data_IF_290664673163
#
_entry.id   IF_290664673163
#
_cell.length_a   1.000
_cell.length_b   1.000
_cell.length_c   1.000
_cell.angle_alpha   90.00
_cell.angle_beta   90.00
_cell.angle_gamma   90.00
#
_symmetry.space_group_name_H-M   'P 1'
#
loop_
_entity.id
_entity.type
_entity.pdbx_description
1 polymer ?
#
# COMPACT_ATOMS: atom_id res chain seq x y z
N UNK A 1 -14.86 71.11 38.07
CA UNK A 1 -14.59 70.42 37.72
C UNK A 1 -15.14 69.39 36.93
N UNK A 2 -15.40 68.71 36.21
CA UNK A 2 -15.91 67.99 36.10
C UNK A 2 -15.21 66.70 35.07
N UNK A 3 -15.20 65.71 35.17
CA UNK A 3 -14.67 64.89 35.29
C UNK A 3 -15.65 63.99 34.26
N UNK A 4 -15.30 63.76 33.56
CA UNK A 4 -15.43 62.87 32.52
C UNK A 4 -15.21 62.44 32.58
N UNK A 5 -15.50 61.24 31.97
CA UNK A 5 -15.27 59.73 32.04
C UNK A 5 -15.64 59.47 30.74
N UNK A 6 -14.68 59.02 30.54
CA UNK A 6 -15.22 58.89 29.08
C UNK A 6 -14.97 57.24 29.22
N UNK A 7 -16.46 56.68 28.87
CA UNK A 7 -16.58 55.47 29.19
C UNK A 7 -16.19 54.96 27.61
N UNK A 8 -14.77 54.12 27.76
CA UNK A 8 -14.61 53.33 26.93
C UNK A 8 -15.54 51.72 26.18
N UNK A 9 -16.37 51.97 25.40
CA UNK A 9 -16.82 50.88 25.03
C UNK A 9 -15.97 49.64 25.10
N UNK A 10 -15.85 48.73 25.10
CA UNK A 10 -15.27 47.57 24.96
C UNK A 10 -16.33 46.84 24.44
N UNK A 11 -15.87 47.10 23.33
CA UNK A 11 -16.56 46.06 22.06
C UNK A 11 -16.07 44.94 21.97
N UNK A 12 -16.61 44.15 23.30
CA UNK A 12 -16.28 42.49 22.58
C UNK A 12 -16.33 42.41 21.71
N UNK A 13 -15.53 42.08 20.62
CA UNK A 13 -15.41 41.29 19.30
C UNK A 13 -15.68 40.07 20.03
N UNK A 14 -17.08 39.03 20.21
CA UNK A 14 -17.09 37.99 20.34
C UNK A 14 -16.70 37.57 18.71
N UNK A 15 -15.24 36.92 18.77
CA UNK A 15 -15.17 35.96 18.14
C UNK A 15 -15.80 34.81 17.66
N UNK A 16 -16.22 35.20 16.80
CA UNK A 16 -17.68 34.09 16.26
C UNK A 16 -16.38 32.89 15.64
N UNK A 17 -15.97 32.29 16.28
CA UNK A 17 -15.03 31.26 15.94
C UNK A 17 -16.58 30.35 15.74
N UNK A 18 -16.96 30.52 14.62
CA UNK A 18 -17.68 29.66 13.61
C UNK A 18 -16.86 28.24 13.32
N UNK A 19 -17.17 27.47 14.33
CA UNK A 19 -16.60 25.90 13.81
C UNK A 19 -17.19 25.72 13.43
N UNK A 20 -16.93 26.01 11.94
CA UNK A 20 -17.36 25.24 10.90
C UNK A 20 -17.04 23.93 10.91
N UNK A 21 -18.58 23.42 11.17
CA UNK A 21 -18.37 21.65 11.05
C UNK A 21 -17.47 21.41 10.46
N UNK A 22 -16.34 20.71 11.17
CA UNK A 22 -15.27 20.22 10.38
C UNK A 22 -16.39 19.02 9.89
N UNK A 23 -16.47 18.65 9.01
CA UNK A 23 -16.93 17.39 7.94
C UNK A 23 -15.85 16.90 8.16
N UNK A 24 -15.61 15.99 8.60
CA UNK A 24 -14.29 15.23 8.70
C UNK A 24 -14.60 14.62 7.03
N UNK A 25 -13.44 15.74 6.64
CA UNK A 25 -12.98 15.39 5.58
C UNK A 25 -12.99 13.81 5.09
N UNK A 26 -13.71 13.17 3.94
CA UNK A 26 -13.11 11.94 3.77
C UNK A 26 -11.76 11.82 3.67
N UNK A 27 -11.01 11.26 3.84
CA UNK A 27 -9.42 10.94 3.75
C UNK A 27 -9.48 9.57 2.00
N UNK A 28 -8.84 9.93 1.54
CA UNK A 28 -8.55 9.25 0.00
C UNK A 28 -7.60 7.97 0.29
N UNK A 29 -7.62 6.67 0.44
CA UNK A 29 -6.53 5.78 0.98
C UNK A 29 -5.38 5.81 -0.09
N UNK A 30 -4.16 5.81 0.37
CA UNK A 30 -3.39 5.63 -0.30
C UNK A 30 -2.99 4.16 -1.02
N UNK A 31 -2.45 4.17 -2.43
CA UNK A 31 -2.02 2.92 -2.91
C UNK A 31 -1.11 2.16 -2.04
N UNK A 32 -0.53 0.85 -2.26
CA UNK A 32 -0.09 0.57 -1.73
C UNK A 32 1.32 1.00 -2.88
N UNK A 33 2.85 1.23 -2.12
CA UNK A 33 3.94 2.02 -3.26
C UNK A 33 4.38 0.57 -4.41
N UNK A 34 4.72 0.77 -5.66
CA UNK A 34 5.03 -0.17 -7.11
C UNK A 34 6.35 -0.86 -6.13
N UNK A 35 7.06 -0.12 -5.06
CA UNK A 35 8.20 -0.78 -4.74
C UNK A 35 7.84 -2.16 -3.83
N UNK A 36 6.69 -1.86 -3.25
CA UNK A 36 6.48 -2.92 -2.30
C UNK A 36 5.68 -4.61 -2.89
N UNK A 37 5.51 -4.49 -4.47
CA UNK A 37 5.28 -5.93 -5.18
C UNK A 37 6.50 -6.33 -5.80
N UNK A 38 6.39 -7.50 -5.11
CA UNK A 38 7.68 -8.67 -4.94
C UNK A 38 7.43 -8.81 -6.66
N UNK A 39 9.07 -9.37 -6.76
CA UNK A 39 8.85 -9.82 -8.56
C UNK A 39 9.17 -11.55 -7.99
N UNK A 40 8.02 -11.73 -8.71
CA UNK A 40 7.62 -13.38 -9.20
C UNK A 40 9.66 -13.45 -9.81
N UNK A 41 10.52 -14.64 -9.04
CA UNK A 41 11.45 -15.10 -9.55
C UNK A 41 11.11 -16.44 -10.83
N UNK A 42 11.92 -16.20 -11.67
CA UNK A 42 11.74 -16.78 -12.87
C UNK A 42 12.15 -18.25 -12.59
N UNK A 43 11.84 -19.29 -13.29
CA UNK A 43 11.99 -20.50 -13.44
C UNK A 43 13.50 -20.63 -14.25
N UNK A 44 14.10 -21.88 -13.70
CA UNK A 44 15.17 -21.97 -14.52
C UNK A 44 15.09 -22.95 -15.88
N UNK A 45 15.40 -22.77 -16.62
CA UNK A 45 15.28 -23.25 -17.84
C UNK A 45 15.62 -24.64 -17.99
N UNK A 46 14.91 -25.47 -18.56
CA UNK A 46 14.77 -26.91 -18.37
C UNK A 46 16.33 -27.00 -19.23
N UNK A 47 17.18 -28.12 -19.38
CA UNK A 47 18.00 -28.49 -20.35
C UNK A 47 17.46 -29.09 -21.15
N UNK A 48 18.02 -29.28 -22.36
CA UNK A 48 17.21 -30.06 -23.40
C UNK A 48 18.04 -31.73 -23.63
N UNK A 49 18.86 -31.95 -22.62
CA UNK A 49 19.24 -33.11 -22.41
C UNK A 49 18.31 -34.14 -21.83
N UNK A 50 17.33 -33.35 -20.78
CA UNK A 50 16.38 -33.94 -20.16
C UNK A 50 15.47 -35.02 -20.59
N UNK A 51 14.97 -34.53 -21.74
CA UNK A 51 14.06 -35.12 -22.71
C UNK A 51 14.97 -36.22 -23.79
N UNK A 52 15.71 -36.01 -23.67
CA UNK A 52 16.44 -36.71 -24.86
C UNK A 52 17.39 -38.38 -24.35
N UNK A 53 17.12 -39.09 -25.43
CA UNK A 53 17.81 -40.23 -24.98
C UNK A 53 19.06 -40.90 -24.79
N UNK A 54 19.06 -40.99 -23.41
CA UNK A 54 20.88 -41.45 -22.76
C UNK A 54 21.20 -39.72 -21.57
N UNK A 55 19.72 -38.89 -21.49
CA UNK A 55 19.90 -38.01 -20.20
C UNK A 55 21.23 -37.19 -20.76
N UNK A 56 21.53 -36.22 -19.70
CA UNK A 56 22.05 -35.85 -18.90
C UNK A 56 23.48 -35.91 -18.69
N UNK A 57 24.76 -34.75 -19.59
CA UNK A 57 26.04 -35.73 -18.71
C UNK A 57 25.77 -34.68 -17.30
N UNK A 58 26.47 -35.24 -16.24
CA UNK A 58 26.76 -35.58 -15.02
C UNK A 58 26.85 -33.67 -14.57
N UNK A 59 27.69 -33.20 -15.11
CA UNK A 59 27.72 -31.62 -14.98
C UNK A 59 26.52 -30.71 -15.43
N UNK A 60 25.81 -31.22 -15.90
CA UNK A 60 24.73 -30.55 -16.41
C UNK A 60 23.34 -30.83 -16.11
N UNK A 61 23.14 -31.91 -15.59
CA UNK A 61 21.78 -32.42 -14.25
C UNK A 61 22.59 -31.78 -12.77
N UNK A 62 23.40 -31.70 -12.20
CA UNK A 62 24.10 -30.80 -11.23
C UNK A 62 24.19 -29.17 -11.62
N UNK A 63 24.35 -28.92 -12.40
CA UNK A 63 23.65 -26.94 -12.67
C UNK A 63 22.25 -27.08 -12.31
N UNK A 64 21.85 -27.96 -13.19
CA UNK A 64 19.93 -27.68 -13.19
C UNK A 64 19.49 -28.05 -11.65
N UNK A 65 20.20 -29.18 -11.29
CA UNK A 65 19.39 -29.15 -10.03
C UNK A 65 20.16 -27.95 -8.56
N UNK A 66 20.96 -27.40 -8.73
CA UNK A 66 21.17 -26.01 -8.26
C UNK A 66 20.55 -24.92 -8.73
N UNK A 67 20.28 -24.85 -10.08
CA UNK A 67 19.67 -24.07 -10.49
C UNK A 67 18.16 -23.65 -9.76
N UNK A 68 17.39 -25.08 -9.29
CA UNK A 68 16.47 -25.27 -8.80
C UNK A 68 16.33 -24.91 -7.31
N UNK A 69 17.33 -25.51 -7.08
CA UNK A 69 17.42 -25.02 -5.40
C UNK A 69 17.92 -23.61 -5.30
N UNK A 70 18.65 -23.26 -5.87
CA UNK A 70 18.53 -21.56 -5.90
C UNK A 70 17.03 -20.51 -6.08
N UNK A 71 16.30 -21.38 -7.29
CA UNK A 71 15.03 -20.98 -7.52
C UNK A 71 13.96 -20.96 -5.68
N UNK A 72 13.92 -22.61 -5.70
CA UNK A 72 12.85 -22.73 -4.52
C UNK A 72 13.55 -22.26 -3.43
N UNK A 73 14.30 -21.21 -3.11
CA UNK A 73 14.89 -20.81 -2.05
C UNK A 73 14.33 -19.26 -1.98
N UNK A 74 14.36 -19.10 -3.70
CA UNK A 74 13.64 -17.49 -3.75
C UNK A 74 11.99 -17.62 -3.87
N UNK A 75 11.65 -18.70 -4.39
CA UNK A 75 10.46 -18.64 -4.57
C UNK A 75 9.69 -19.35 -2.35
N UNK A 76 10.58 -19.58 -1.69
CA UNK A 76 10.22 -19.54 -0.31
C UNK A 76 10.26 -18.00 0.17
N UNK A 77 11.14 -17.23 -0.51
CA UNK A 77 11.38 -15.41 -0.07
C UNK A 77 10.21 -14.91 -0.44
N UNK A 78 9.82 -15.12 -1.76
CA UNK A 78 8.58 -14.43 -2.32
C UNK A 78 7.55 -14.40 -1.82
N UNK A 79 7.42 -15.52 -1.32
CA UNK A 79 6.05 -16.30 -0.80
C UNK A 79 5.18 -14.91 0.13
N UNK A 80 6.03 -15.18 1.12
CA UNK A 80 5.51 -14.00 2.49
C UNK A 80 5.49 -12.98 1.56
N UNK A 81 6.15 -12.01 0.96
CA UNK A 81 5.70 -11.09 0.57
C UNK A 81 4.94 -10.63 -0.31
N UNK A 82 4.31 -11.97 -1.45
CA UNK A 82 3.72 -11.87 -2.15
C UNK A 82 1.92 -11.49 -1.45
N UNK A 83 2.28 -12.59 -0.05
CA UNK A 83 0.80 -12.83 0.82
C UNK A 83 0.81 -10.90 1.46
N UNK A 84 2.20 -10.64 1.62
CA UNK A 84 1.98 -8.84 2.30
C UNK A 84 1.13 -8.07 1.76
N UNK A 85 1.91 -8.47 0.11
CA UNK A 85 1.51 -7.62 -0.84
C UNK A 85 -0.29 -7.44 -1.06
N UNK A 86 -0.87 -8.68 -1.16
CA UNK A 86 -1.94 -9.49 -1.69
C UNK A 86 -3.14 -8.12 -0.45
N UNK A 87 -2.55 -8.43 0.82
CA UNK A 87 -3.23 -8.11 2.37
C UNK A 87 -3.52 -6.50 1.68
N UNK A 88 -2.17 -5.34 1.59
CA UNK A 88 -1.80 -4.68 1.64
C UNK A 88 -3.28 -4.03 0.47
N UNK A 89 -3.21 -4.77 -0.63
CA UNK A 89 -4.06 -4.56 -2.08
C UNK A 89 -5.70 -4.50 -1.21
N UNK A 90 -5.68 -5.57 -0.58
CA UNK A 90 -7.02 -5.67 -0.18
C UNK A 90 -7.66 -4.87 0.81
N UNK A 91 -6.73 -3.91 2.03
CA UNK A 91 -7.09 -3.63 2.39
C UNK A 91 -7.09 -1.89 2.11
N UNK A 92 -6.50 -1.37 1.00
CA UNK A 92 -6.83 -0.57 -0.13
C UNK A 92 -8.28 -0.48 -0.40
N UNK A 93 -7.87 -1.70 -1.12
CA UNK A 93 -9.80 -2.06 -2.14
C UNK A 93 -10.85 -1.53 -0.77
N UNK A 94 -11.06 -2.23 0.48
CA UNK A 94 -11.54 -1.61 1.42
C UNK A 94 -11.49 -0.29 1.76
N UNK A 95 -10.69 0.04 2.02
CA UNK A 95 -10.41 1.96 2.18
C UNK A 95 -11.35 2.41 1.64
N UNK A 96 -10.84 2.25 -0.09
CA UNK A 96 -11.54 2.98 -1.36
C UNK A 96 -13.09 3.33 -1.25
N UNK A 97 -13.49 1.65 -0.86
CA UNK A 97 -14.79 1.54 -0.60
C UNK A 97 -15.34 2.62 0.40
N UNK A 98 -14.88 2.64 1.62
CA UNK A 98 -15.01 3.42 2.50
C UNK A 98 -14.69 4.79 2.64
N UNK A 99 -13.90 5.22 1.57
CA UNK A 99 -14.29 6.43 0.95
C UNK A 99 -14.69 7.46 0.21
N UNK A 100 -15.59 6.26 -0.55
CA UNK A 100 -16.79 6.12 -1.98
C UNK A 100 -17.91 6.62 -0.96
N UNK A 101 -18.12 5.64 0.56
CA UNK A 101 -19.32 6.34 0.99
C UNK A 101 -19.39 7.22 1.68
N UNK A 102 -18.00 7.68 2.64
CA UNK A 102 -17.81 8.78 3.06
C UNK A 102 -18.53 10.00 2.20
N UNK A 103 -17.49 10.02 1.01
CA UNK A 103 -17.81 10.93 0.06
C UNK A 103 -19.23 11.48 -0.53
N UNK A 104 -19.88 10.34 -0.62
CA UNK A 104 -21.46 10.02 -0.83
C UNK A 104 -22.70 10.45 0.57
N UNK A 105 -22.17 10.32 1.35
CA UNK A 105 -22.89 10.75 2.41
C UNK A 105 -22.70 12.45 2.55
N UNK A 106 -21.37 12.99 2.47
CA UNK A 106 -20.74 14.62 2.29
C UNK A 106 -21.76 15.01 1.43
N UNK A 107 -22.10 14.10 -0.14
CA UNK A 107 -22.76 14.89 -0.85
C UNK A 107 -24.65 14.98 -0.50
N UNK A 108 -25.12 14.43 0.25
CA UNK A 108 -26.34 14.49 0.70
C UNK A 108 -26.59 15.30 1.77
#
# INVERSE_FOLDING_TARGET
>A
MRNWFSRGALAALGALISAGAATAACTAPEPPPATARPVKPPLPAKPACLDAKGGCPGWEAYSYNDAIKAYNAEAGAFRPLAEAYVKALNAYVKASGDYAQCEVKALQ
#
